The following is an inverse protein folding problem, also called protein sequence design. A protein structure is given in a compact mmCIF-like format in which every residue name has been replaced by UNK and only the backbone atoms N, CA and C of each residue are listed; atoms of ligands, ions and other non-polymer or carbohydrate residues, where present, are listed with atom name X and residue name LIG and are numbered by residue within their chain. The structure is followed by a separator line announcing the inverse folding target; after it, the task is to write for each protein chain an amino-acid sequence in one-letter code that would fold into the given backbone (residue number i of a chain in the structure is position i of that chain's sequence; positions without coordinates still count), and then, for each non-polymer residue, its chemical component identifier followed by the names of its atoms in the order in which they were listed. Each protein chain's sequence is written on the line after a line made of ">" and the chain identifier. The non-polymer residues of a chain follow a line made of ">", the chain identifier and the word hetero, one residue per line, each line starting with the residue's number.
data_IF_439283602384
#
_entry.id   IF_439283602384
#
_cell.length_a   1.000
_cell.length_b   1.000
_cell.length_c   1.000
_cell.angle_alpha   90.00
_cell.angle_beta   90.00
_cell.angle_gamma   90.00
#
_symmetry.space_group_name_H-M   'P 1'
#
loop_
_entity.id
_entity.type
_entity.pdbx_description
1 polymer ?
#
# COMPACT_ATOMS: atom_id res chain seq x y z
N UNK A 1 -8.01 14.26 16.38
CA UNK A 1 -7.40 14.05 15.30
C UNK A 1 -5.80 13.08 15.13
N UNK A 2 -5.41 13.90 16.52
CA UNK A 2 -3.58 13.21 16.33
C UNK A 2 -3.78 11.69 16.64
N UNK A 3 -4.62 10.73 17.30
CA UNK A 3 -4.23 9.61 17.54
C UNK A 3 -4.56 8.86 16.76
N UNK A 4 -5.89 9.06 15.43
CA UNK A 4 -6.35 8.68 14.49
C UNK A 4 -4.63 8.70 13.28
N UNK A 5 -4.48 9.94 12.71
CA UNK A 5 -2.97 10.34 11.86
C UNK A 5 -1.78 9.39 12.75
N UNK A 6 -1.96 9.09 14.09
CA UNK A 6 -0.87 7.66 15.24
C UNK A 6 -1.37 6.47 14.35
N UNK A 7 -2.80 5.90 14.34
CA UNK A 7 -2.84 4.83 13.67
C UNK A 7 -2.60 4.68 12.44
N UNK A 8 -3.04 5.46 11.67
CA UNK A 8 -3.04 5.55 10.49
C UNK A 8 -1.67 4.98 9.98
N UNK A 9 -0.69 6.17 10.74
CA UNK A 9 0.87 5.81 10.49
C UNK A 9 1.39 4.44 10.68
N UNK A 10 1.17 3.98 11.62
CA UNK A 10 1.29 2.66 12.32
C UNK A 10 0.83 1.51 11.46
N UNK A 11 -0.42 1.90 10.81
CA UNK A 11 -1.05 0.85 10.34
C UNK A 11 -0.16 0.53 8.47
N UNK A 12 0.15 1.91 8.11
CA UNK A 12 0.84 1.81 7.00
C UNK A 12 2.50 0.95 7.30
N UNK A 13 2.76 1.55 8.01
CA UNK A 13 4.28 0.75 8.86
C UNK A 13 3.98 -0.59 8.40
N UNK A 14 3.19 -1.14 9.31
CA UNK A 14 2.73 -2.80 9.69
C UNK A 14 2.70 -3.37 8.09
N UNK A 15 1.78 -2.69 6.98
CA UNK A 15 1.41 -2.79 6.05
C UNK A 15 2.62 -3.45 5.05
N UNK A 16 3.34 -1.89 5.44
CA UNK A 16 5.03 -1.93 4.34
C UNK A 16 5.96 -3.18 4.71
N UNK A 17 5.84 -3.09 6.33
CA UNK A 17 6.55 -4.21 6.28
C UNK A 17 6.28 -5.23 5.95
N UNK A 18 4.95 -6.00 6.31
CA UNK A 18 4.11 -7.12 5.71
C UNK A 18 4.31 -7.44 4.70
N UNK A 19 4.45 -5.94 3.28
CA UNK A 19 4.43 -5.91 2.49
C UNK A 19 6.03 -6.35 1.90
N UNK A 20 6.87 -6.06 2.28
CA UNK A 20 8.35 -6.84 1.48
C UNK A 20 8.93 -8.15 2.58
N UNK A 21 7.93 -8.57 3.71
CA UNK A 21 8.20 -9.80 4.58
C UNK A 21 7.51 -10.89 3.41
N UNK A 22 6.71 -10.78 2.85
CA UNK A 22 5.83 -11.17 1.80
C UNK A 22 6.45 -11.23 0.22
N UNK A 23 7.69 -10.64 0.10
CA UNK A 23 8.25 -10.54 -0.73
C UNK A 23 8.68 -11.80 -1.53
N UNK A 24 8.37 -12.47 -3.03
CA UNK A 24 8.87 -13.68 -3.26
C UNK A 24 10.77 -13.86 -3.80
N UNK A 25 10.57 -14.97 -2.87
CA UNK A 25 12.17 -15.62 -2.74
C UNK A 25 12.98 -16.06 -3.99
N UNK A 26 14.40 -16.11 -3.93
CA UNK A 26 14.82 -16.81 -5.44
C UNK A 26 14.50 -15.97 -6.49
N UNK A 27 14.55 -14.77 -6.48
CA UNK A 27 14.16 -13.99 -7.61
C UNK A 27 15.17 -12.17 -7.38
N UNK A 28 15.78 -11.90 -8.66
CA UNK A 28 16.81 -11.13 -8.38
C UNK A 28 16.37 -10.04 -7.60
N UNK A 29 16.90 -9.59 -7.09
CA UNK A 29 16.53 -8.25 -6.14
C UNK A 29 16.57 -7.29 -6.45
N UNK A 30 17.15 -6.43 -7.22
CA UNK A 30 17.08 -5.42 -7.60
C UNK A 30 15.82 -5.16 -8.40
N UNK A 31 15.50 -5.99 -9.16
CA UNK A 31 13.77 -6.21 -9.88
C UNK A 31 12.79 -6.61 -9.05
N UNK A 32 13.03 -7.01 -7.85
CA UNK A 32 12.22 -6.96 -7.09
C UNK A 32 12.22 -5.80 -5.97
N UNK A 33 12.88 -5.09 -5.75
CA UNK A 33 12.93 -3.86 -5.09
C UNK A 33 12.64 -2.57 -6.18
N UNK A 34 12.77 -2.55 -7.01
CA UNK A 34 11.82 -2.22 -8.69
C UNK A 34 10.75 -2.45 -8.30
N UNK A 35 9.86 -3.52 -8.45
CA UNK A 35 8.82 -3.67 -8.14
C UNK A 35 8.14 -3.26 -7.13
N UNK A 36 8.70 -3.35 -6.07
CA UNK A 36 8.56 -3.17 -5.03
C UNK A 36 7.80 -1.31 -4.72
N UNK A 37 9.46 -0.51 -5.10
CA UNK A 37 8.92 1.23 -5.21
C UNK A 37 7.84 1.14 -5.62
N UNK A 38 7.80 0.38 -7.30
CA UNK A 38 6.23 1.04 -7.84
C UNK A 38 5.17 0.83 -7.57
N UNK A 39 5.31 -0.50 -7.07
CA UNK A 39 3.38 -0.60 -5.88
C UNK A 39 3.54 0.40 -4.87
N UNK A 40 4.53 0.61 -4.54
CA UNK A 40 4.51 1.64 -2.98
C UNK A 40 3.91 3.29 -4.03
N UNK A 41 4.84 3.30 -4.48
CA UNK A 41 4.63 4.91 -4.72
C UNK A 41 2.92 4.84 -5.71
N UNK A 42 3.04 3.80 -6.55
CA UNK A 42 1.36 3.68 -7.15
C UNK A 42 0.18 3.73 -5.86
N UNK A 43 0.65 3.04 -5.09
CA UNK A 43 -0.48 3.44 -3.41
C UNK A 43 -0.41 4.81 -3.23
N UNK A 44 0.70 5.36 -2.97
CA UNK A 44 0.86 6.46 -2.42
C UNK A 44 -0.07 7.70 -3.42
N UNK A 45 0.29 7.82 -4.53
CA UNK A 45 -0.19 8.23 -5.73
C UNK A 45 -2.03 8.44 -5.69
N UNK A 46 -2.24 7.02 -5.43
CA UNK A 46 -3.80 6.47 -5.49
C UNK A 46 -4.48 7.34 -4.09
N UNK A 47 -3.71 6.64 -3.45
CA UNK A 47 -4.37 7.80 -2.00
C UNK A 47 -4.56 8.89 -1.39
N UNK A 48 -3.24 9.26 -2.17
CA UNK A 48 -3.56 11.17 -2.30
C UNK A 48 -4.25 11.37 -2.78
N UNK A 49 -4.45 10.71 -4.36
CA UNK A 49 -5.86 11.05 -5.05
C UNK A 49 -7.32 10.83 -4.59
N UNK A 50 -7.07 9.47 -3.71
CA UNK A 50 -8.68 9.11 -3.32
C UNK A 50 -8.88 10.23 -2.23
N UNK A 51 -7.85 10.80 -1.02
CA UNK A 51 -8.01 11.73 -0.07
C UNK A 51 -8.50 13.26 -0.67
N UNK A 52 -7.68 13.13 -1.67
CA UNK A 52 -8.05 14.99 -2.20
C UNK A 52 -9.56 14.85 -3.22
N UNK A 53 -10.00 13.92 -4.15
CA UNK A 53 -11.01 14.02 -4.80
C UNK A 53 -12.40 14.05 -3.35
N UNK A 54 -11.92 13.22 -2.30
CA UNK A 54 -12.89 13.17 -1.25
C UNK A 54 -13.29 14.68 -0.33
N UNK A 55 -11.86 15.01 0.23
CA UNK A 55 -11.80 16.45 0.71
C UNK A 55 -12.40 17.62 -0.18
N UNK A 56 -12.00 17.85 -1.29
CA UNK A 56 -12.69 18.83 -2.19
C UNK A 56 -13.91 18.53 -2.70
N UNK A 57 -14.17 17.60 -2.61
CA UNK A 57 -16.01 17.21 -2.80
C UNK A 57 -16.92 17.37 -1.67
N UNK A 58 -16.03 16.90 -0.80
CA UNK A 58 -17.38 17.38 0.37
C UNK A 58 -16.87 18.81 1.41
N UNK A 59 -16.04 19.09 0.37
CA UNK A 59 -15.57 20.86 1.46
C UNK A 59 -16.58 21.87 0.90
N UNK A 60 -17.45 21.88 -0.17
CA UNK A 60 -18.73 21.98 -0.22
C UNK A 60 -20.18 22.06 0.33
N UNK A 61 -19.94 21.00 0.73
CA UNK A 61 -21.43 20.58 1.21
C UNK A 61 -21.42 20.30 2.99
N UNK A 62 -20.35 20.27 3.74
CA UNK A 62 -20.06 19.87 4.96
C UNK A 62 -19.44 21.16 5.93
N UNK A 63 -20.21 21.72 7.17
CA UNK A 63 -20.41 22.95 7.88
C UNK A 63 -19.10 22.18 8.48
N UNK A 64 -18.70 21.18 9.21
CA UNK A 64 -17.43 20.32 9.98
C UNK A 64 -16.44 19.80 9.37
N UNK A 65 -15.61 20.67 8.86
CA UNK A 65 -14.13 20.45 7.90
C UNK A 65 -13.66 19.42 8.78
N UNK A 66 -13.37 19.00 9.82
CA UNK A 66 -12.91 18.59 10.60
C UNK A 66 -13.25 16.57 9.97
N UNK A 67 -14.22 16.70 10.46
CA UNK A 67 -15.11 15.31 9.82
C UNK A 67 -15.00 15.11 8.62
N UNK A 68 -14.68 15.76 7.51
CA UNK A 68 -14.45 16.13 6.24
C UNK A 68 -12.93 15.09 5.97
N UNK A 69 -11.78 16.26 6.39
CA UNK A 69 -10.48 15.58 6.84
C UNK A 69 -10.71 13.78 7.48
N UNK A 70 -11.13 13.92 8.31
CA UNK A 70 -11.26 12.55 8.19
C UNK A 70 -11.73 11.54 7.82
N UNK A 71 -12.78 11.33 7.37
CA UNK A 71 -13.11 10.79 6.04
C UNK A 71 -12.01 10.64 4.95
N UNK A 72 -11.38 11.85 4.46
CA UNK A 72 -10.71 11.42 3.84
C UNK A 72 -9.40 11.01 3.81
N UNK A 73 -9.17 11.48 5.26
CA UNK A 73 -7.96 10.10 5.50
C UNK A 73 -8.29 8.53 5.36
N UNK A 74 -9.08 8.18 5.98
CA UNK A 74 -9.72 7.27 5.95
C UNK A 74 -9.82 6.48 4.84
N UNK A 75 -10.58 7.34 3.55
CA UNK A 75 -10.56 6.78 2.20
C UNK A 75 -9.42 6.10 1.65
N UNK A 76 -8.15 7.46 1.78
CA UNK A 76 -7.05 7.71 1.31
C UNK A 76 -6.10 6.13 2.08
N UNK A 77 -6.37 6.39 3.60
CA UNK A 77 -5.66 4.91 3.87
C UNK A 77 -6.31 3.42 3.05
N UNK A 78 -7.69 3.27 3.10
CA UNK A 78 -8.16 2.30 2.21
C UNK A 78 -7.89 1.83 1.11
N UNK A 79 -7.37 3.37 0.14
CA UNK A 79 -7.51 3.10 -0.94
C UNK A 79 -5.85 2.93 -0.77
N UNK A 80 -4.58 2.92 -0.91
CA UNK A 80 -3.17 2.53 -0.08
C UNK A 80 -3.50 1.23 0.07
N UNK A 81 -4.39 0.72 0.95
CA UNK A 81 -4.32 -0.91 1.44
C UNK A 81 -4.42 -2.30 0.22
N UNK A 82 -5.54 -1.29 -0.42
CA UNK A 82 -5.92 -2.01 -1.69
C UNK A 82 -4.75 -1.78 -2.72
N UNK A 83 -4.31 -0.49 -3.19
CA UNK A 83 -3.56 -0.86 -4.15
C UNK A 83 -1.86 -2.16 -3.84
N UNK A 84 -1.49 -1.83 -2.26
CA UNK A 84 -0.64 -2.47 -2.05
C UNK A 84 -1.17 -4.30 -2.18
N UNK A 85 -2.26 -4.31 -1.64
CA UNK A 85 -2.79 -5.71 -1.55
C UNK A 85 -2.69 -6.25 -2.94
N UNK A 86 -3.72 -5.19 -3.80
CA UNK A 86 -3.58 -5.99 -5.31
C UNK A 86 -2.01 -5.96 -5.98
N UNK A 87 -1.65 -5.35 -6.21
CA UNK A 87 -0.07 -4.90 -6.66
C UNK A 87 1.23 -5.82 -5.93
N UNK A 88 1.06 -6.13 -4.57
CA UNK A 88 1.41 -7.67 -4.15
C UNK A 88 0.67 -8.99 -5.08
N UNK A 89 -0.24 -9.22 -4.94
CA UNK A 89 -0.79 -10.44 -6.01
C UNK A 89 -0.45 -10.23 -7.34
N UNK A 90 -0.14 -8.91 -7.71
CA UNK A 90 -0.22 -8.83 -9.64
C UNK A 90 1.46 -9.66 -9.58
N UNK A 91 2.39 -8.68 -8.74
CA UNK A 91 3.56 -8.64 -8.58
C UNK A 91 4.10 -10.30 -8.35
N UNK A 92 3.48 -10.94 -7.01
CA UNK A 92 3.58 -12.60 -6.95
C UNK A 92 3.23 -13.14 -7.76
N UNK A 93 2.26 -12.96 -8.41
CA UNK A 93 1.67 -13.96 -9.78
C UNK A 93 2.16 -13.83 -11.03
N UNK A 94 1.96 -12.84 -11.56
CA UNK A 94 2.70 -12.41 -12.78
C UNK A 94 3.60 -11.36 -13.29
N UNK A 95 4.39 -11.15 -12.07
CA UNK A 95 5.99 -10.38 -12.92
C UNK A 95 6.97 -11.52 -11.56
N UNK A 96 6.47 -12.27 -11.06
CA UNK A 96 7.62 -12.94 -10.23
C UNK A 96 7.06 -14.64 -10.22
N UNK A 97 6.25 -15.19 -11.28
CA UNK A 97 5.55 -16.59 -10.78
C UNK A 97 6.12 -17.47 -10.51
N UNK A 98 6.02 -18.29 -9.96
CA UNK A 98 6.46 -19.47 -8.87
C UNK A 98 7.34 -20.31 -9.83
N UNK A 99 6.81 -20.87 -10.75
CA UNK A 99 7.55 -21.56 -11.95
C UNK A 99 8.63 -20.77 -12.35
N UNK A 100 9.00 -19.43 -12.10
CA UNK A 100 10.29 -19.07 -12.63
C UNK A 100 11.25 -18.55 -11.36
N UNK A 101 10.98 -19.05 -10.58
CA UNK A 101 11.98 -19.13 -8.96
C UNK A 101 12.49 -19.96 -8.53
N UNK A 102 14.02 -19.70 -8.43
CA UNK A 102 14.80 -20.66 -7.55
C UNK A 102 14.64 -21.37 -6.87
N UNK A 103 14.64 -22.93 -6.67
CA UNK A 103 14.06 -23.76 -5.59
C UNK A 103 14.08 -23.23 -4.71
N UNK A 104 13.42 -23.09 -3.59
CA UNK A 104 14.11 -22.92 -2.07
C UNK A 104 15.13 -24.07 -1.41
N UNK A 105 16.34 -23.75 -0.92
CA UNK A 105 17.36 -24.31 -0.55
C UNK A 105 16.79 -24.68 0.98
N UNK A 106 16.32 -25.86 1.04
CA UNK A 106 15.74 -26.47 2.09
C UNK A 106 16.75 -26.28 4.02
N UNK A 107 16.35 -25.59 4.45
CA UNK A 107 17.55 -25.49 5.59
C UNK A 107 17.48 -23.56 5.34
N UNK A 108 17.24 -22.66 5.13
CA UNK A 108 17.25 -21.23 5.67
C UNK A 108 15.66 -20.78 6.03
N UNK A 109 15.11 -21.36 7.45
CA UNK A 109 14.26 -21.24 7.96
C UNK A 109 14.97 -19.66 9.11
#
# INVERSE_FOLDING_TARGET
>A
MLLLIVLMVAMIAVVVSYFWQLSPRGVNRAKLLAANVIVLALAAGVAMLAGYILYRGGAQQVEKKDMLAYLAIMAGGMAFLLVVLVGGVIRNLLVFPRSRRAPDVPGER
#
